data_IF_853482717712
#
_entry.id   IF_853482717712
#
_cell.length_a   1.000
_cell.length_b   1.000
_cell.length_c   1.000
_cell.angle_alpha   90.00
_cell.angle_beta   90.00
_cell.angle_gamma   90.00
#
_symmetry.space_group_name_H-M   'P 1'
#
loop_
_entity.id
_entity.type
_entity.pdbx_description
1 polymer ?
#
# COMPACT_ATOMS: atom_id res chain seq x y z
N UNK A 1 6.40 -9.55 19.22
CA UNK A 1 6.95 -10.33 18.67
C UNK A 1 8.43 -9.93 18.70
N UNK A 2 9.93 -10.88 18.39
CA UNK A 2 10.88 -10.58 18.44
C UNK A 2 11.19 -9.93 17.37
N UNK A 3 11.30 -8.22 17.53
CA UNK A 3 12.29 -7.37 16.26
C UNK A 3 13.71 -7.52 16.20
N UNK A 4 13.48 -8.50 14.76
CA UNK A 4 15.23 -8.76 14.52
C UNK A 4 15.22 -7.84 13.48
N UNK A 5 16.51 -7.51 13.82
CA UNK A 5 17.22 -6.60 12.99
C UNK A 5 18.59 -7.08 12.21
N UNK A 6 18.34 -7.20 11.23
CA UNK A 6 19.81 -7.50 10.57
C UNK A 6 20.54 -6.14 10.38
N UNK A 7 22.47 -5.90 10.82
CA UNK A 7 22.70 -4.89 10.23
C UNK A 7 22.94 -4.41 9.06
N UNK A 8 22.96 -5.21 7.93
CA UNK A 8 23.14 -5.18 6.35
C UNK A 8 21.55 -4.57 5.63
N UNK A 9 20.98 -4.43 6.87
CA UNK A 9 19.93 -3.69 6.14
C UNK A 9 19.78 -2.48 6.57
N UNK A 10 19.77 -1.12 5.73
CA UNK A 10 19.59 0.35 5.75
C UNK A 10 18.61 0.60 5.34
N UNK A 11 18.14 1.09 6.13
CA UNK A 11 16.31 1.69 5.96
C UNK A 11 16.61 3.69 6.19
N UNK A 12 16.22 4.07 5.39
CA UNK A 12 16.24 5.55 4.82
C UNK A 12 16.10 6.21 6.20
N UNK A 13 15.80 6.46 7.16
CA UNK A 13 15.59 7.36 8.88
C UNK A 13 16.89 8.27 8.69
N UNK A 14 16.29 9.28 9.26
CA UNK A 14 17.18 10.46 9.30
C UNK A 14 17.61 10.78 10.72
N UNK A 15 16.94 10.32 11.06
CA UNK A 15 16.70 10.95 13.14
C UNK A 15 17.79 9.57 13.79
N UNK A 16 18.10 10.12 15.46
CA UNK A 16 18.60 8.58 15.59
C UNK A 16 17.86 7.31 16.02
N UNK A 17 18.05 6.31 15.34
CA UNK A 17 17.71 4.78 15.88
C UNK A 17 16.49 4.59 14.15
N UNK A 18 15.43 4.36 14.33
CA UNK A 18 14.44 3.49 12.87
C UNK A 18 13.30 4.94 12.89
N UNK A 19 14.15 6.27 12.93
CA UNK A 19 12.76 7.32 13.01
C UNK A 19 13.39 8.67 12.15
N UNK A 20 12.49 9.05 12.17
CA UNK A 20 13.19 10.56 11.44
C UNK A 20 13.13 11.54 12.56
N UNK A 21 14.63 12.72 12.38
CA UNK A 21 14.36 13.57 13.47
C UNK A 21 13.76 14.61 13.02
N UNK A 22 13.71 14.76 11.07
CA UNK A 22 13.06 16.01 10.96
C UNK A 22 12.16 15.50 9.82
N UNK A 23 10.74 15.33 10.16
CA UNK A 23 9.93 15.09 8.79
C UNK A 23 9.77 16.10 7.46
N UNK A 24 10.61 15.76 6.61
CA UNK A 24 10.86 16.84 5.50
C UNK A 24 9.86 16.49 4.47
N UNK A 25 8.85 18.00 4.08
CA UNK A 25 7.80 17.92 2.65
C UNK A 25 8.53 17.14 1.86
N UNK A 26 8.00 16.22 0.84
CA UNK A 26 8.24 15.87 -0.20
C UNK A 26 8.09 16.67 -1.35
N UNK A 27 8.79 16.64 -2.75
CA UNK A 27 9.13 17.82 -3.64
C UNK A 27 8.08 16.60 -4.71
N UNK A 28 7.63 17.14 -5.85
CA UNK A 28 7.25 16.77 -7.22
C UNK A 28 8.14 15.69 -7.47
N UNK A 29 9.57 15.56 -7.54
CA UNK A 29 10.38 14.70 -8.24
C UNK A 29 10.37 13.37 -7.20
N UNK A 30 9.86 13.21 -6.01
CA UNK A 30 9.78 12.12 -5.40
C UNK A 30 8.75 11.42 -6.23
N UNK A 31 7.62 11.70 -6.38
CA UNK A 31 6.53 10.80 -6.90
C UNK A 31 6.51 10.76 -8.75
N UNK A 32 7.65 11.26 -9.17
CA UNK A 32 8.54 11.15 -10.51
C UNK A 32 8.96 9.73 -10.93
N UNK A 33 9.08 9.59 -12.17
CA UNK A 33 9.50 8.34 -12.69
C UNK A 33 11.14 8.29 -11.99
N UNK A 34 11.39 6.69 -11.46
CA UNK A 34 12.99 6.53 -10.63
C UNK A 34 13.33 5.61 -11.61
N UNK A 35 12.65 4.65 -12.46
CA UNK A 35 13.51 3.42 -13.08
C UNK A 35 14.32 3.94 -14.64
N UNK A 36 14.93 3.00 -15.12
CA UNK A 36 15.53 2.85 -16.30
C UNK A 36 14.23 1.68 -16.73
N UNK A 37 13.37 2.34 -18.02
CA UNK A 37 11.93 2.10 -18.68
C UNK A 37 12.88 0.92 -19.23
N UNK A 38 12.32 -0.69 -19.14
CA UNK A 38 13.31 -1.62 -19.34
C UNK A 38 14.26 -2.27 -19.24
N UNK A 39 15.14 -1.74 -18.09
CA UNK A 39 15.74 -2.72 -17.22
C UNK A 39 15.69 -3.85 -16.80
N UNK A 40 16.23 -4.40 -16.92
CA UNK A 40 16.41 -6.15 -15.94
C UNK A 40 15.92 -5.86 -14.25
N UNK A 41 15.34 -6.64 -14.01
CA UNK A 41 14.86 -6.52 -12.85
C UNK A 41 14.78 -5.03 -12.15
N UNK A 42 14.06 -4.20 -12.66
CA UNK A 42 13.32 -2.88 -12.11
C UNK A 42 12.06 -3.21 -11.98
N UNK A 43 11.14 -2.59 -11.06
CA UNK A 43 9.57 -2.51 -11.05
C UNK A 43 9.38 -1.44 -10.49
N UNK A 44 8.00 -0.74 -11.10
CA UNK A 44 7.93 0.64 -10.41
C UNK A 44 6.33 0.79 -10.91
N UNK A 45 5.40 1.02 -9.89
CA UNK A 45 4.14 1.53 -9.89
C UNK A 45 4.01 3.00 -8.83
N UNK A 46 2.47 3.68 -9.55
CA UNK A 46 1.81 4.43 -8.59
C UNK A 46 0.72 3.81 -8.89
N UNK A 47 0.00 3.87 -7.06
CA UNK A 47 -0.81 3.37 -6.68
C UNK A 47 -2.02 3.85 -5.84
N UNK A 48 -3.43 4.08 -6.61
CA UNK A 48 -4.24 4.71 -5.81
C UNK A 48 -5.50 3.61 -5.55
N UNK A 49 -5.95 4.12 -4.09
CA UNK A 49 -7.54 3.56 -3.77
C UNK A 49 -8.42 4.45 -3.45
N UNK A 50 -9.52 4.49 -3.01
CA UNK A 50 -10.59 4.80 -2.90
C UNK A 50 -11.71 4.35 -1.85
N UNK A 51 -12.64 4.71 -0.87
CA UNK A 51 -13.84 4.01 -0.62
C UNK A 51 -14.66 5.59 -0.63
N UNK A 52 -15.95 4.68 -1.43
CA UNK A 52 -16.85 6.14 -1.81
C UNK A 52 -17.71 5.85 -1.36
N UNK A 53 -18.68 6.91 -1.26
CA UNK A 53 -19.85 6.95 -0.99
C UNK A 53 -21.13 6.14 -1.21
N UNK A 54 -21.97 5.35 -0.84
CA UNK A 54 -22.43 4.15 -1.41
C UNK A 54 -21.84 2.91 -1.05
N UNK A 55 -20.64 2.71 -0.59
CA UNK A 55 -20.08 1.67 -0.34
C UNK A 55 -18.78 1.10 -1.71
N UNK A 56 -18.53 1.75 -2.51
CA UNK A 56 -17.79 0.86 -3.27
C UNK A 56 -16.17 1.33 -2.48
N UNK A 57 -15.49 0.55 -3.22
CA UNK A 57 -14.07 0.83 -2.73
C UNK A 57 -13.55 0.61 -4.62
N UNK A 58 -12.48 1.29 -4.79
CA UNK A 58 -11.26 1.25 -6.32
C UNK A 58 -10.62 1.21 -5.87
N UNK A 59 -9.49 0.12 -6.74
CA UNK A 59 -7.80 0.62 -6.90
C UNK A 59 -7.48 0.48 -8.40
N UNK A 60 -6.59 1.88 -8.73
CA UNK A 60 -5.84 1.77 -9.38
C UNK A 60 -4.30 1.81 -9.42
N UNK A 61 -3.87 1.24 -10.41
CA UNK A 61 -2.55 1.10 -10.56
C UNK A 61 -2.06 1.54 -11.95
N UNK A 62 -0.64 2.71 -11.69
CA UNK A 62 -0.31 2.34 -13.09
C UNK A 62 1.10 1.87 -13.23
N UNK A 63 1.17 0.78 -14.02
CA UNK A 63 2.86 0.16 -13.94
C UNK A 63 3.49 0.42 -15.13
N UNK A 64 4.83 1.10 -14.77
CA UNK A 64 6.31 1.10 -15.57
C UNK A 64 6.72 -0.35 -15.97
N UNK A 65 6.56 -0.94 -15.31
CA UNK A 65 7.01 -2.71 -14.76
C UNK A 65 6.34 -3.03 -13.60
N UNK A 66 5.52 -4.02 -14.41
CA UNK A 66 4.54 -4.95 -13.28
C UNK A 66 5.29 -5.80 -13.14
N UNK A 67 5.35 -5.86 -11.29
CA UNK A 67 6.05 -6.66 -9.84
C UNK A 67 5.35 -7.65 -10.50
N UNK A 68 4.45 -8.30 -10.46
CA UNK A 68 4.44 -9.61 -10.02
C UNK A 68 4.82 -10.51 -11.04
N UNK A 69 5.07 -11.91 -10.43
CA UNK A 69 5.80 -12.62 -10.91
C UNK A 69 4.64 -13.66 -11.77
N UNK A 70 5.72 -14.18 -13.16
CA UNK A 70 4.44 -14.19 -14.33
C UNK A 70 4.92 -13.92 -16.07
N UNK A 71 4.19 -14.08 -16.69
CA UNK A 71 4.30 -13.79 -18.03
C UNK A 71 4.47 -12.37 -18.55
N UNK A 72 3.70 -11.75 -17.46
CA UNK A 72 3.41 -10.27 -17.27
C UNK A 72 4.51 -9.25 -16.74
N UNK A 73 5.32 -10.02 -15.99
CA UNK A 73 6.09 -9.56 -14.85
C UNK A 73 7.07 -8.07 -16.02
N UNK A 74 7.45 -7.17 -15.49
CA UNK A 74 8.30 -6.29 -16.16
C UNK A 74 7.69 -5.21 -17.28
N UNK A 75 6.23 -5.88 -17.76
CA UNK A 75 5.45 -4.81 -18.59
C UNK A 75 4.70 -3.87 -18.37
N UNK A 76 4.45 -2.71 -19.17
CA UNK A 76 3.90 -1.95 -18.64
C UNK A 76 2.46 -1.90 -19.17
N UNK A 77 1.93 -1.55 -17.85
CA UNK A 77 0.54 -2.11 -17.54
C UNK A 77 -0.30 -0.84 -16.78
N UNK A 78 -1.87 -0.89 -16.69
CA UNK A 78 -2.88 -0.28 -16.08
C UNK A 78 -3.45 -1.98 -15.07
N UNK A 79 -4.36 -1.12 -14.65
CA UNK A 79 -4.99 -2.00 -13.43
C UNK A 79 -6.10 -1.45 -12.77
N UNK A 80 -7.21 -1.51 -13.03
CA UNK A 80 -8.94 -1.21 -12.51
C UNK A 80 -9.12 -2.38 -11.77
N UNK A 81 -9.39 -1.80 -10.65
CA UNK A 81 -10.51 -2.71 -9.71
C UNK A 81 -11.33 -2.18 -8.96
N UNK A 82 -12.99 -2.67 -9.14
CA UNK A 82 -14.22 -2.26 -8.59
C UNK A 82 -14.72 -3.57 -7.42
N UNK A 83 -14.81 -2.83 -6.40
CA UNK A 83 -15.32 -3.88 -5.46
C UNK A 83 -16.90 -3.14 -5.07
N UNK A 84 -18.05 -3.56 -5.23
CA UNK A 84 -19.10 -3.25 -4.97
C UNK A 84 -19.74 -3.60 -4.12
N UNK A 85 -20.62 -2.44 -3.08
CA UNK A 85 -21.33 -2.97 -2.04
C UNK A 85 -21.51 -3.82 -1.53
N UNK A 86 -22.07 -4.95 -2.66
CA UNK A 86 -22.89 -6.03 -2.35
C UNK A 86 -21.49 -7.52 -2.16
N UNK A 87 -20.08 -7.01 -2.28
CA UNK A 87 -18.86 -7.78 -2.71
C UNK A 87 -18.50 -8.13 -3.46
N UNK A 88 -19.47 -7.59 -4.86
CA UNK A 88 -19.02 -8.28 -6.27
C UNK A 88 -17.40 -7.33 -6.40
N UNK A 89 -16.57 -8.14 -7.04
CA UNK A 89 -15.58 -7.55 -7.24
C UNK A 89 -15.03 -8.01 -8.99
N UNK A 90 -14.61 -6.65 -9.92
CA UNK A 90 -14.30 -6.46 -11.50
C UNK A 90 -12.81 -5.90 -11.04
N UNK A 91 -11.80 -6.79 -11.62
CA UNK A 91 -10.09 -6.55 -11.59
C UNK A 91 -9.71 -6.76 -13.26
N UNK A 92 -9.51 -5.89 -13.89
CA UNK A 92 -8.99 -5.61 -15.14
C UNK A 92 -6.76 -5.17 -15.34
N UNK A 93 -6.79 -5.98 -15.68
CA UNK A 93 -5.27 -5.74 -16.13
C UNK A 93 -4.83 -5.64 -17.19
N UNK A 94 -4.57 -4.58 -18.20
CA UNK A 94 -4.62 -3.82 -19.03
C UNK A 94 -2.85 -3.61 -19.83
N UNK A 95 -2.45 -4.34 -20.66
CA UNK A 95 -1.11 -4.43 -21.23
C UNK A 95 -1.00 -3.59 -22.45
N UNK A 96 0.41 -2.58 -22.14
CA UNK A 96 0.54 -1.93 -23.52
C UNK A 96 1.84 -1.91 -23.32
N UNK A 97 2.58 -1.19 -25.20
CA UNK A 97 3.84 -1.72 -25.86
C UNK A 97 4.31 -0.05 -25.14
N UNK A 98 5.88 -0.26 -25.09
CA UNK A 98 7.02 0.99 -24.70
C UNK A 98 6.16 1.88 -25.41
N UNK A 99 5.98 1.82 -26.68
CA UNK A 99 5.25 3.69 -27.23
C UNK A 99 4.38 3.84 -27.18
N UNK A 100 3.48 3.30 -26.22
CA UNK A 100 2.48 4.00 -25.74
C UNK A 100 2.58 4.54 -24.02
N UNK A 101 3.81 4.40 -23.51
CA UNK A 101 4.10 5.20 -22.37
C UNK A 101 4.88 6.19 -22.32
N UNK A 102 4.71 6.84 -21.60
CA UNK A 102 5.54 8.25 -21.17
C UNK A 102 5.20 8.06 -19.41
N UNK A 103 6.69 8.64 -18.90
CA UNK A 103 6.44 9.36 -17.56
C UNK A 103 7.88 10.10 -17.26
N UNK A 104 7.46 11.16 -16.12
CA UNK A 104 7.87 12.57 -16.32
C UNK A 104 8.95 12.30 -15.28
N UNK A 105 10.21 12.58 -15.27
CA UNK A 105 11.52 12.21 -14.04
C UNK A 105 11.29 13.38 -13.20
N UNK A 106 10.90 14.25 -13.64
CA UNK A 106 10.71 15.38 -12.52
C UNK A 106 9.22 16.17 -11.64
N UNK A 107 8.59 15.31 -11.90
CA UNK A 107 6.79 15.45 -11.68
C UNK A 107 6.06 14.45 -12.10
N UNK A 108 4.69 14.17 -10.85
CA UNK A 108 4.29 12.97 -11.45
C UNK A 108 2.90 13.08 -12.48
N UNK A 109 3.76 12.72 -13.96
CA UNK A 109 2.92 13.34 -15.48
C UNK A 109 3.02 11.71 -15.38
N UNK A 110 1.85 10.99 -15.77
CA UNK A 110 2.26 9.52 -16.26
C UNK A 110 1.21 9.22 -17.43
N UNK A 111 1.37 8.78 -18.50
CA UNK A 111 0.58 7.84 -19.72
C UNK A 111 1.13 7.06 -19.80
N UNK A 112 -0.40 6.25 -20.36
CA UNK A 112 -0.12 4.95 -20.59
C UNK A 112 -1.52 4.40 -21.49
N UNK A 113 -1.20 4.50 -22.69
CA UNK A 113 -2.11 4.62 -23.77
C UNK A 113 -3.30 5.99 -23.77
N UNK A 114 -4.24 5.85 -23.42
CA UNK A 114 -5.21 6.42 -23.19
C UNK A 114 -4.94 6.89 -21.48
N UNK A 115 -4.73 6.32 -20.81
CA UNK A 115 -4.77 6.64 -19.31
C UNK A 115 -4.08 7.32 -18.36
N UNK A 116 -3.65 8.16 -18.24
CA UNK A 116 -3.77 9.24 -17.71
C UNK A 116 -3.22 9.55 -15.68
N UNK A 117 -2.25 10.15 -15.44
CA UNK A 117 -2.13 10.31 -14.07
C UNK A 117 -1.27 11.77 -14.19
N UNK A 118 -2.01 13.02 -13.65
CA UNK A 118 -1.32 14.33 -13.21
C UNK A 118 -1.12 15.02 -11.70
N UNK A 119 -0.49 15.51 -12.02
CA UNK A 119 -0.38 16.44 -10.27
C UNK A 119 -0.42 17.77 -10.83
N UNK A 120 -1.13 18.65 -9.73
CA UNK A 120 -0.83 19.77 -9.91
C UNK A 120 -0.64 20.49 -8.39
N UNK A 121 0.79 20.84 -8.34
CA UNK A 121 1.12 21.56 -7.11
C UNK A 121 1.17 23.34 -7.16
N UNK A 122 0.22 23.99 -6.27
CA UNK A 122 0.94 25.20 -5.82
C UNK A 122 1.31 25.54 -4.56
N UNK A 123 2.05 26.82 -4.41
CA UNK A 123 2.95 27.04 -3.63
C UNK A 123 2.06 27.12 -2.47
N UNK A 124 0.93 27.59 -2.28
CA UNK A 124 -0.05 27.36 -0.80
C UNK A 124 -0.83 25.73 -0.53
N UNK A 125 -1.30 25.56 -1.26
CA UNK A 125 -2.03 24.71 -0.95
C UNK A 125 -1.56 22.71 -1.31
N UNK A 126 -1.59 21.78 -0.80
CA UNK A 126 -1.66 20.24 -0.93
C UNK A 126 -1.75 20.20 -2.32
N UNK A 127 -1.22 18.86 -3.13
CA UNK A 127 -1.35 18.79 -4.53
C UNK A 127 -2.58 18.15 -4.50
N UNK A 128 -2.91 18.08 -6.18
CA UNK A 128 -4.44 18.08 -6.82
C UNK A 128 -4.11 17.14 -7.84
N UNK A 129 -4.49 15.54 -7.62
CA UNK A 129 -4.02 14.61 -8.52
C UNK A 129 -5.25 13.97 -9.70
N UNK A 130 -5.20 14.17 -10.25
CA UNK A 130 -6.30 13.71 -11.53
C UNK A 130 -6.22 12.69 -12.46
N UNK A 131 -6.46 11.49 -12.12
CA UNK A 131 -6.25 10.09 -12.34
C UNK A 131 -7.58 9.89 -13.82
N UNK A 132 -7.45 9.21 -14.76
CA UNK A 132 -7.95 9.05 -16.07
C UNK A 132 -7.57 7.35 -15.96
N UNK A 133 -8.67 5.92 -15.76
CA UNK A 133 -8.24 5.15 -16.33
C UNK A 133 -9.82 4.64 -17.04
N UNK A 134 -9.43 3.67 -18.21
CA UNK A 134 -10.71 2.84 -18.64
C UNK A 134 -10.56 1.89 -19.40
N UNK A 135 -11.08 0.54 -19.49
CA UNK A 135 -11.40 -0.30 -20.11
C UNK A 135 -12.52 -0.47 -20.84
N UNK A 136 -12.87 -1.34 -21.26
CA UNK A 136 -14.23 -1.74 -21.84
C UNK A 136 -15.51 -1.67 -20.78
N UNK A 137 -15.35 -1.89 -19.68
CA UNK A 137 -16.43 -2.44 -18.54
C UNK A 137 -16.07 -0.90 -17.87
N UNK A 138 -15.17 -0.89 -17.32
CA UNK A 138 -14.78 0.17 -16.24
C UNK A 138 -13.84 1.46 -16.33
N UNK A 139 -14.63 2.44 -15.88
CA UNK A 139 -13.97 3.79 -16.41
C UNK A 139 -13.96 4.35 -14.62
N UNK A 140 -12.09 4.84 -14.61
CA UNK A 140 -12.08 5.85 -13.46
C UNK A 140 -11.37 7.32 -13.76
N UNK A 141 -12.27 8.19 -14.14
CA UNK A 141 -12.01 9.40 -14.09
C UNK A 141 -12.12 10.52 -13.09
N UNK A 142 -11.29 10.82 -11.56
CA UNK A 142 -11.20 10.72 -10.57
C UNK A 142 -10.03 12.08 -10.23
N UNK A 143 -10.60 13.09 -9.72
CA UNK A 143 -9.78 14.24 -8.91
C UNK A 143 -9.40 13.35 -7.04
N UNK A 144 -8.35 13.74 -7.18
CA UNK A 144 -7.99 13.56 -5.37
C UNK A 144 -7.01 14.45 -4.68
N UNK A 145 -7.91 15.37 -3.65
CA UNK A 145 -7.80 16.68 -3.90
C UNK A 145 -6.78 16.44 -2.12
N UNK A 146 -5.53 16.30 -2.31
CA UNK A 146 -5.09 15.65 -0.81
C UNK A 146 -5.57 16.87 0.61
N UNK A 147 -5.95 16.06 1.57
CA UNK A 147 -6.04 16.48 2.95
C UNK A 147 -4.97 16.28 3.94
N UNK A 148 -3.50 15.39 3.57
CA UNK A 148 -2.28 15.43 4.72
C UNK A 148 -1.47 15.43 3.56
N UNK A 149 -0.26 16.14 4.09
CA UNK A 149 1.03 16.38 3.68
C UNK A 149 1.81 15.02 3.04
N UNK A 150 2.13 14.99 2.07
CA UNK A 150 2.85 13.75 1.03
C UNK A 150 4.24 13.68 2.44
N UNK A 151 4.57 12.44 2.72
CA UNK A 151 5.65 12.16 3.05
C UNK A 151 6.16 10.43 2.71
N UNK A 152 7.43 10.19 3.38
CA UNK A 152 8.34 9.24 3.30
C UNK A 152 9.04 8.75 4.75
N UNK A 153 9.47 7.38 4.71
CA UNK A 153 9.88 7.21 5.77
C UNK A 153 11.59 7.77 5.39
N UNK A 154 11.88 9.10 6.11
CA UNK A 154 13.34 9.33 5.34
C UNK A 154 13.24 9.39 4.64
N UNK A 155 14.62 8.63 3.46
CA UNK A 155 14.90 8.98 2.39
C UNK A 155 14.13 8.43 1.52
N UNK A 156 12.81 7.21 2.29
CA UNK A 156 11.71 6.22 1.28
C UNK A 156 12.91 5.21 0.83
N UNK A 157 13.83 5.02 0.86
CA UNK A 157 14.49 3.62 0.36
C UNK A 157 15.11 3.00 1.79
N UNK A 158 14.85 1.74 1.45
CA UNK A 158 15.39 0.27 1.92
C UNK A 158 15.81 -0.09 0.84
N UNK A 159 17.13 -0.35 1.61
CA UNK A 159 18.58 -1.21 0.78
C UNK A 159 18.69 -2.48 1.80
N UNK A 160 18.47 -4.09 1.22
CA UNK A 160 18.64 -5.01 1.74
C UNK A 160 19.82 -5.78 1.05
N UNK A 161 20.85 -5.51 2.08
CA UNK A 161 22.28 -6.21 1.80
C UNK A 161 22.80 -5.91 0.49
N UNK A 162 23.00 -7.11 -0.11
CA UNK A 162 23.46 -7.10 -1.49
C UNK A 162 22.10 -7.37 -2.58
N UNK A 163 20.95 -7.81 -1.95
CA UNK A 163 19.81 -7.99 -2.69
C UNK A 163 19.23 -7.07 -3.86
N UNK A 164 19.28 -5.56 -3.07
CA UNK A 164 18.59 -4.49 -3.98
C UNK A 164 17.91 -3.49 -2.72
N UNK A 165 17.14 -2.37 -3.34
CA UNK A 165 16.72 -1.75 -2.82
C UNK A 165 15.09 -2.00 -3.11
N UNK A 166 14.26 -1.27 -1.83
CA UNK A 166 13.10 -1.10 -2.27
C UNK A 166 12.20 0.45 -2.01
N UNK A 167 12.12 1.26 -2.74
CA UNK A 167 11.55 2.35 -2.38
C UNK A 167 10.14 2.84 -2.26
N UNK A 168 9.59 3.31 -0.82
CA UNK A 168 7.99 3.89 -0.96
C UNK A 168 8.27 5.34 -0.57
N UNK A 169 7.26 5.95 -1.04
CA UNK A 169 6.79 7.29 -0.79
C UNK A 169 5.22 7.35 -0.90
N UNK A 170 4.48 8.52 -0.41
CA UNK A 170 3.47 8.55 -0.21
C UNK A 170 3.08 9.80 -0.31
N UNK A 171 2.74 10.33 -1.70
CA UNK A 171 2.65 11.67 -2.12
C UNK A 171 1.04 12.20 -1.08
N UNK A 172 0.09 11.26 -0.78
CA UNK A 172 -0.63 11.82 -0.19
C UNK A 172 -1.28 10.75 0.59
N UNK A 173 -1.59 10.56 2.05
CA UNK A 173 -2.44 9.46 2.93
C UNK A 173 -3.55 9.65 3.07
N UNK A 174 -4.05 10.67 2.61
CA UNK A 174 -5.49 11.32 2.99
C UNK A 174 -5.76 12.38 1.76
N UNK A 175 -6.90 12.05 0.87
CA UNK A 175 -7.51 13.21 0.12
C UNK A 175 -8.77 13.15 -0.09
N UNK A 176 -9.85 13.98 -0.46
CA UNK A 176 -10.92 13.95 -0.28
C UNK A 176 -11.33 13.86 -2.36
N UNK A 177 -12.04 12.86 -2.51
CA UNK A 177 -12.30 12.29 -3.82
C UNK A 177 -13.63 13.14 -4.60
N UNK A 178 -13.76 13.61 -6.12
CA UNK A 178 -14.71 13.68 -6.64
C UNK A 178 -14.61 13.04 -8.10
N UNK A 179 -15.46 12.93 -8.77
CA UNK A 179 -15.30 12.29 -10.48
C UNK A 179 -16.29 11.75 -10.57
N UNK A 180 -15.98 10.67 -11.72
CA UNK A 180 -17.54 9.45 -11.62
C UNK A 180 -16.55 8.18 -12.12
N UNK A 181 -17.64 7.20 -11.72
CA UNK A 181 -17.22 5.98 -11.98
C UNK A 181 -17.66 4.73 -13.15
N UNK A 182 -17.25 4.70 -14.05
CA UNK A 182 -18.27 3.82 -14.85
C UNK A 182 -18.13 2.29 -14.57
N UNK A 183 -19.29 1.81 -14.82
CA UNK A 183 -19.24 0.55 -14.10
C UNK A 183 -20.77 -0.11 -15.25
N UNK A 184 -19.87 -0.87 -16.18
CA UNK A 184 -20.53 -1.47 -17.45
C UNK A 184 -21.24 -0.27 -17.92
N UNK A 185 -22.17 -0.23 -18.63
CA UNK A 185 -23.22 0.83 -18.86
C UNK A 185 -23.96 2.07 -18.60
N UNK A 186 -23.87 1.69 -16.74
CA UNK A 186 -23.75 3.04 -16.06
C UNK A 186 -22.51 3.86 -15.77
N UNK A 187 -22.31 5.18 -15.52
CA UNK A 187 -21.38 6.24 -14.84
C UNK A 187 -22.06 6.47 -13.48
N UNK A 188 -21.72 6.75 -12.94
CA UNK A 188 -21.73 6.99 -11.28
C UNK A 188 -20.80 8.53 -10.61
N UNK A 189 -21.75 9.22 -10.67
CA UNK A 189 -20.95 10.70 -9.73
C UNK A 189 -20.50 10.09 -8.77
N UNK A 190 -19.32 10.01 -8.13
CA UNK A 190 -18.87 9.60 -6.99
C UNK A 190 -18.40 10.65 -6.07
N UNK A 191 -18.10 10.28 -4.62
CA UNK A 191 -17.26 11.46 -3.76
C UNK A 191 -17.12 10.14 -2.74
N UNK A 192 -16.10 10.67 -2.11
CA UNK A 192 -14.79 9.79 -0.80
C UNK A 192 -13.95 10.04 -0.48
N UNK A 193 -13.22 9.28 0.12
CA UNK A 193 -11.78 9.59 0.69
C UNK A 193 -10.67 8.56 0.20
N UNK A 194 -10.07 9.09 -0.79
CA UNK A 194 -8.56 7.75 -1.49
C UNK A 194 -7.06 7.86 -0.87
N UNK A 195 -6.60 7.25 -1.33
CA UNK A 195 -4.57 7.31 -0.96
C UNK A 195 -3.90 6.87 -2.18
N UNK A 196 -2.86 7.79 -1.69
CA UNK A 196 -1.65 7.05 -3.24
C UNK A 196 -0.38 7.04 -2.58
N UNK A 197 0.20 6.14 -2.81
CA UNK A 197 1.38 5.30 -3.04
C UNK A 197 2.12 5.33 -3.83
N UNK A 198 3.27 5.61 -3.75
CA UNK A 198 4.42 5.14 -4.79
C UNK A 198 5.58 4.54 -4.74
N UNK A 199 5.52 3.29 -5.61
CA UNK A 199 6.95 2.27 -4.85
C UNK A 199 7.66 1.52 -6.28
N UNK A 200 8.73 1.82 -6.11
CA UNK A 200 10.07 1.03 -7.00
C UNK A 200 10.86 0.36 -6.58
N UNK A 201 11.68 -0.63 -6.96
CA UNK A 201 12.33 -2.00 -6.18
C UNK A 201 13.25 -2.14 -7.67
N UNK A 202 14.17 -2.91 -7.04
CA UNK A 202 15.22 -3.53 -8.35
C UNK A 202 15.57 -5.28 -8.23
N UNK A 203 14.45 -5.74 -7.40
CA UNK A 203 14.41 -7.25 -7.32
C UNK A 203 12.58 -7.74 -6.69
N UNK A 204 13.10 -9.43 -6.97
CA UNK A 204 11.74 -9.91 -6.73
C UNK A 204 11.29 -9.87 -4.86
N UNK A 205 10.14 -8.73 -4.99
CA UNK A 205 9.91 -8.31 -3.30
C UNK A 205 9.71 -9.56 -2.92
N UNK A 206 8.46 -10.85 -3.36
CA UNK A 206 8.02 -11.94 -2.97
C UNK A 206 9.34 -12.91 -2.59
N UNK A 207 10.84 -12.53 -3.04
CA UNK A 207 12.11 -13.79 -2.74
C UNK A 207 12.58 -12.81 -1.33
N UNK A 208 12.48 -11.95 -0.64
CA UNK A 208 13.04 -11.72 0.58
C UNK A 208 11.63 -11.89 2.02
N UNK A 209 10.20 -12.12 1.46
CA UNK A 209 9.23 -11.78 2.16
C UNK A 209 8.89 -13.15 2.90
N UNK A 210 8.39 -13.10 4.13
CA UNK A 210 7.38 -14.26 4.43
C UNK A 210 5.87 -13.44 4.78
N UNK A 211 5.81 -12.62 5.43
CA UNK A 211 4.34 -11.89 5.12
C UNK A 211 4.03 -10.18 5.66
N UNK A 212 3.55 -9.67 4.79
CA UNK A 212 3.08 -8.24 4.98
C UNK A 212 2.08 -7.77 5.28
N UNK A 213 2.01 -6.45 6.41
CA UNK A 213 0.34 -6.18 6.94
C UNK A 213 0.58 -4.69 6.47
N UNK A 214 -0.05 -3.94 5.82
CA UNK A 214 -0.14 -2.65 5.51
C UNK A 214 -1.81 -2.30 5.49
N UNK A 215 -1.56 -1.23 6.34
CA UNK A 215 -3.54 -0.28 6.72
C UNK A 215 -2.94 1.11 7.01
N UNK A 216 -4.40 1.55 7.02
CA UNK A 216 -4.69 2.86 7.14
C UNK A 216 -5.18 3.04 8.08
N UNK A 217 -5.32 4.73 9.10
CA UNK A 217 -7.00 4.69 9.81
C UNK A 217 -7.15 6.11 9.69
N UNK A 218 -8.13 6.17 9.15
CA UNK A 218 -8.96 7.64 9.36
C UNK A 218 -10.13 7.99 10.22
N UNK A 219 -9.31 8.97 11.23
CA UNK A 219 -10.34 9.39 12.37
C UNK A 219 -10.77 10.61 11.89
N UNK A 220 -11.14 11.32 13.03
CA UNK A 220 -11.75 12.90 12.18
C UNK A 220 -10.68 13.59 12.36
N UNK A 221 -9.91 13.44 13.35
CA UNK A 221 -8.63 14.48 13.55
C UNK A 221 -7.11 13.73 12.97
N UNK A 222 -7.54 12.56 12.89
CA UNK A 222 -6.30 11.99 12.86
C UNK A 222 -6.07 11.05 11.36
N UNK A 223 -4.51 10.54 10.62
CA UNK A 223 -4.64 10.03 9.64
C UNK A 223 -3.35 9.69 10.19
N UNK A 224 -3.41 8.07 10.23
CA UNK A 224 -2.25 6.91 10.36
C UNK A 224 -2.10 6.18 9.26
N UNK A 225 -1.01 5.98 8.91
CA UNK A 225 -0.64 4.48 7.47
C UNK A 225 0.64 3.98 8.56
N UNK A 226 0.36 2.60 8.32
CA UNK A 226 1.63 1.23 9.02
C UNK A 226 1.85 0.58 7.73
N UNK A 227 2.55 -0.21 7.97
CA UNK A 227 3.53 -1.29 7.10
C UNK A 227 4.32 -1.81 8.42
N UNK A 228 4.23 -3.40 8.33
CA UNK A 228 5.17 -4.35 9.09
C UNK A 228 5.20 -5.75 7.81
N UNK A 229 6.60 -5.09 7.41
CA UNK A 229 7.48 -6.33 6.65
C UNK A 229 7.96 -7.23 7.18
N UNK A 230 7.85 -8.41 7.57
CA UNK A 230 8.37 -9.88 7.81
C UNK A 230 9.30 -10.47 6.90
N UNK A 231 10.54 -10.18 6.81
CA UNK A 231 11.31 -10.74 6.02
C UNK A 231 11.69 -12.14 6.58
N UNK A 232 12.39 -12.79 5.48
CA UNK A 232 12.57 -14.18 5.51
C UNK A 232 14.28 -14.44 5.64
N UNK A 233 14.55 -16.07 5.95
CA UNK A 233 15.83 -15.63 6.52
C UNK A 233 16.98 -15.48 5.78
N UNK A 234 16.86 -15.27 4.63
CA UNK A 234 17.48 -14.80 3.79
C UNK A 234 18.31 -13.25 3.95
N UNK A 235 17.72 -12.91 4.78
CA UNK A 235 17.70 -11.49 5.49
C UNK A 235 17.47 -11.33 6.64
N UNK A 236 17.73 -12.48 7.30
CA UNK A 236 18.25 -12.72 8.82
C UNK A 236 16.55 -12.43 9.68
N UNK A 237 15.86 -12.69 8.83
CA UNK A 237 14.38 -12.22 9.58
C UNK A 237 13.76 -11.12 9.47
N UNK A 238 14.96 -9.95 9.33
CA UNK A 238 14.31 -8.70 9.58
C UNK A 238 13.35 -7.69 9.32
N UNK A 239 12.58 -7.22 10.40
CA UNK A 239 11.22 -6.66 10.28
C UNK A 239 11.57 -5.27 9.48
N UNK A 240 11.01 -4.80 8.48
CA UNK A 240 11.01 -3.74 7.53
C UNK A 240 9.54 -2.68 8.82
N UNK A 241 9.41 -2.34 9.44
CA UNK A 241 8.55 -1.48 10.47
C UNK A 241 8.37 -0.26 10.01
N UNK A 242 7.18 0.65 9.48
CA UNK A 242 7.18 1.95 9.05
C UNK A 242 5.15 2.40 9.39
N UNK A 243 5.61 3.56 10.57
CA UNK A 243 4.30 4.51 10.54
C UNK A 243 4.57 5.44 10.51
N UNK A 244 3.61 6.18 10.10
CA UNK A 244 3.21 7.41 9.50
C UNK A 244 2.24 7.94 10.59
N UNK A 245 1.87 9.06 11.44
CA UNK A 245 0.85 9.97 12.25
C UNK A 245 0.71 11.42 11.83
N UNK A 246 -0.12 11.92 11.17
CA UNK A 246 -0.91 13.06 10.70
C UNK A 246 -1.81 13.54 12.00
N UNK A 247 -2.35 14.97 12.16
CA UNK A 247 -3.34 15.80 12.58
C UNK A 247 -3.67 16.64 12.01
N UNK A 248 -5.01 16.40 11.05
CA UNK A 248 -5.32 17.92 10.07
C UNK A 248 -4.31 17.45 9.08
N UNK A 249 -3.58 18.30 8.37
CA UNK A 249 -2.78 18.10 7.18
C UNK A 249 -1.23 17.68 7.47
N UNK A 250 -0.78 17.80 8.99
CA UNK A 250 0.31 17.86 8.98
C UNK A 250 0.54 16.32 9.82
N UNK A 251 1.84 16.02 9.15
CA UNK A 251 2.84 14.68 9.80
C UNK A 251 3.26 15.10 11.07
N UNK A 252 2.83 14.63 11.93
CA UNK A 252 4.04 14.76 13.57
C UNK A 252 4.60 13.18 13.97
N UNK A 253 4.08 12.06 13.61
CA UNK A 253 5.20 10.90 13.49
C UNK A 253 5.75 10.59 12.52
N UNK A 254 6.83 10.24 12.12
CA UNK A 254 7.42 9.15 11.31
C UNK A 254 8.49 8.44 11.87
N UNK A 255 8.07 6.91 12.01
CA UNK A 255 8.95 5.91 12.62
C UNK A 255 8.57 4.40 12.77
N UNK A 256 9.66 3.54 12.53
CA UNK A 256 9.98 2.18 12.64
C UNK A 256 9.87 1.78 13.94
N UNK A 257 10.14 2.92 14.77
CA UNK A 257 10.04 2.00 16.67
C UNK A 257 8.85 2.28 17.37
N UNK A 258 7.90 1.10 16.53
CA UNK A 258 6.31 0.85 17.17
C UNK A 258 6.73 -0.51 17.74
N UNK A 259 6.41 -1.16 18.19
CA UNK A 259 5.52 -2.40 19.22
C UNK A 259 4.64 -2.98 18.51
N UNK A 260 4.71 -3.99 17.76
CA UNK A 260 3.57 -4.65 17.15
C UNK A 260 2.92 -5.83 17.57
N UNK A 261 1.83 -6.18 18.18
CA UNK A 261 0.96 -7.36 18.56
C UNK A 261 0.36 -8.06 17.32
N UNK A 262 -0.09 -9.04 17.75
CA UNK A 262 -1.18 -10.31 16.94
C UNK A 262 -1.66 -10.77 18.11
N UNK A 263 -2.83 -10.72 17.61
CA UNK A 263 -3.21 -11.85 19.11
C UNK A 263 -4.79 -12.47 18.22
N UNK A 264 -5.11 -13.60 19.13
CA UNK A 264 -6.62 -14.32 18.37
C UNK A 264 -6.33 -14.68 17.19
N UNK A 265 -5.40 -15.46 16.73
CA UNK A 265 -5.31 -16.22 15.35
C UNK A 265 -7.14 -17.00 14.60
N UNK A 266 -7.47 -16.90 14.00
CA UNK A 266 -8.51 -17.63 13.24
C UNK A 266 -7.79 -18.30 11.99
N UNK A 267 -8.32 -19.59 11.60
CA UNK A 267 -7.53 -20.19 10.34
C UNK A 267 -8.55 -20.29 9.80
N UNK A 268 -8.36 -19.61 8.28
CA UNK A 268 -9.27 -19.35 7.15
C UNK A 268 -8.91 -20.53 6.47
N UNK A 269 -10.08 -21.68 6.09
CA UNK A 269 -9.75 -22.63 4.84
C UNK A 269 -9.84 -22.26 3.67
N UNK A 270 -11.09 -21.18 3.26
CA UNK A 270 -10.56 -20.30 1.93
C UNK A 270 -9.30 -20.13 1.68
N UNK A 271 -8.70 -19.67 2.34
CA UNK A 271 -7.29 -19.05 2.42
C UNK A 271 -6.25 -19.75 2.31
N UNK A 272 -6.57 -20.62 3.13
CA UNK A 272 -5.82 -21.91 3.44
C UNK A 272 -4.61 -21.29 4.71
N UNK A 273 -4.89 -20.12 5.48
CA UNK A 273 -3.86 -19.38 6.15
C UNK A 273 -4.79 -18.85 7.50
N UNK A 274 -3.87 -18.25 8.53
CA UNK A 274 -4.91 -18.00 9.23
C UNK A 274 -5.01 -16.23 9.69
N UNK A 275 -5.56 -15.15 10.54
CA UNK A 275 -5.32 -13.85 10.47
C UNK A 275 -5.38 -14.16 11.75
N UNK A 276 -4.95 -12.39 12.46
CA UNK A 276 -5.28 -12.24 13.72
C UNK A 276 -6.79 -11.60 13.59
N UNK A 277 -7.77 -11.64 14.89
CA UNK A 277 -8.44 -11.01 15.07
C UNK A 277 -8.24 -9.82 16.04
N UNK A 278 -7.15 -9.65 16.43
CA UNK A 278 -6.46 -8.39 17.05
C UNK A 278 -5.08 -7.62 16.84
N UNK A 279 -4.82 -6.65 16.48
CA UNK A 279 -3.64 -5.92 16.06
C UNK A 279 -3.65 -4.65 17.01
N UNK A 280 -2.19 -4.89 17.68
CA UNK A 280 -1.98 -3.49 18.75
C UNK A 280 -0.67 -2.82 17.78
N UNK A 281 -0.84 -1.71 17.98
CA UNK A 281 0.33 -0.83 17.22
C UNK A 281 0.57 0.20 18.26
N UNK A 282 1.96 0.39 19.09
CA UNK A 282 2.16 1.31 20.31
C UNK A 282 3.48 1.59 19.47
N UNK A 283 3.61 3.30 19.74
CA UNK A 283 4.79 4.27 19.84
C UNK A 283 4.61 4.59 21.33
N UNK A 284 5.78 4.18 22.30
CA UNK A 284 5.35 4.29 23.64
C UNK A 284 5.50 5.97 23.83
N UNK A 285 4.43 6.38 24.59
CA UNK A 285 4.50 7.62 24.94
C UNK A 285 3.71 8.83 24.22
N UNK A 286 3.51 7.97 22.42
CA UNK A 286 2.79 9.09 21.31
C UNK A 286 1.91 8.63 20.72
N UNK A 287 1.70 7.25 20.62
CA UNK A 287 0.38 6.77 19.71
C UNK A 287 0.02 5.09 20.40
N UNK A 288 -0.95 4.97 20.17
CA UNK A 288 -1.99 3.53 20.44
C UNK A 288 -2.74 3.32 19.50
N UNK A 289 -2.96 2.13 18.52
CA UNK A 289 -3.62 1.78 17.76
C UNK A 289 -3.85 0.42 17.96
N UNK A 290 -5.16 0.01 18.19
CA UNK A 290 -5.89 -1.09 18.45
C UNK A 290 -6.50 -1.79 17.28
N UNK A 291 -6.75 -2.71 16.23
CA UNK A 291 -7.78 -3.15 15.60
C UNK A 291 -8.39 -4.13 15.97
N UNK A 292 -10.02 -4.40 15.75
CA UNK A 292 -10.33 -5.35 16.27
C UNK A 292 -11.19 -6.17 14.91
N UNK A 293 -10.86 -7.30 14.57
CA UNK A 293 -11.61 -7.55 13.32
C UNK A 293 -12.63 -7.80 13.36
N UNK A 294 -13.64 -7.18 12.62
CA UNK A 294 -15.24 -7.29 12.47
C UNK A 294 -15.64 -7.72 11.63
N UNK A 295 -14.65 -7.84 10.44
CA UNK A 295 -15.30 -8.41 9.34
C UNK A 295 -14.41 -8.53 8.26
N UNK A 296 -14.27 -10.28 7.54
CA UNK A 296 -13.18 -10.32 6.73
C UNK A 296 -14.03 -10.21 5.25
N UNK A 297 -13.56 -9.39 4.18
CA UNK A 297 -14.26 -9.01 3.21
C UNK A 297 -13.76 -9.74 1.82
N UNK A 298 -12.68 -10.29 1.58
CA UNK A 298 -11.77 -11.33 1.07
C UNK A 298 -10.46 -12.01 1.49
N UNK A 299 -10.51 -13.30 1.80
CA UNK A 299 -10.20 -14.35 2.02
C UNK A 299 -9.95 -15.27 0.75
N UNK A 300 -8.17 -15.23 0.14
CA UNK A 300 -7.54 -15.68 -0.90
C UNK A 300 -6.52 -16.35 -0.75
N UNK A 301 -6.49 -18.00 -1.34
CA UNK A 301 -5.32 -18.55 -1.11
C UNK A 301 -4.53 -17.94 -2.45
N UNK A 302 -3.59 -16.97 -2.87
CA UNK A 302 -3.36 -16.78 -4.02
C UNK A 302 -2.95 -17.64 -4.67
N UNK A 303 -2.61 -19.21 -4.41
CA UNK A 303 -2.62 -20.05 -5.41
C UNK A 303 -3.47 -20.39 -6.91
N UNK A 304 -4.62 -19.93 -5.89
CA UNK A 304 -5.59 -20.62 -7.03
C UNK A 304 -5.76 -19.13 -8.24
N UNK A 305 -5.07 -18.10 -7.76
CA UNK A 305 -4.98 -17.30 -9.29
C UNK A 305 -3.74 -17.88 -10.37
N UNK A 306 -3.20 -18.68 -10.05
CA UNK A 306 -1.96 -19.73 -11.01
C UNK A 306 -2.74 -20.84 -11.96
N UNK A 307 -2.09 -21.13 -12.76
CA UNK A 307 -2.41 -22.02 -13.24
C UNK A 307 -2.03 -23.46 -12.74
N UNK A 308 -2.78 -24.56 -13.18
CA UNK A 308 -2.90 -25.58 -12.18
C UNK A 308 -1.33 -26.50 -11.96
N UNK A 309 -0.16 -25.86 -12.83
CA UNK A 309 0.70 -26.49 -13.25
C UNK A 309 1.61 -25.66 -12.33
N UNK A 310 1.82 -24.01 -12.70
CA UNK A 310 2.46 -23.67 -11.49
C UNK A 310 1.94 -23.38 -10.28
N UNK A 311 0.71 -23.57 -10.22
CA UNK A 311 0.17 -23.88 -8.51
C UNK A 311 0.80 -24.64 -8.22
N UNK A 312 1.00 -26.25 -8.68
CA UNK A 312 1.95 -27.02 -7.93
C UNK A 312 2.83 -26.82 -7.82
N UNK A 313 4.01 -26.73 -8.78
CA UNK A 313 5.01 -26.23 -8.91
C UNK A 313 5.22 -24.88 -7.80
N UNK A 314 4.99 -24.04 -7.36
CA UNK A 314 4.82 -23.08 -6.37
C UNK A 314 4.92 -23.70 -4.87
N UNK A 315 3.41 -24.95 -4.67
CA UNK A 315 2.97 -25.33 -3.63
C UNK A 315 4.21 -26.29 -3.37
N UNK A 316 4.39 -27.72 -4.13
CA UNK A 316 5.03 -28.58 -3.57
C UNK A 316 6.24 -28.53 -3.55
N UNK A 317 7.25 -27.57 -4.98
CA UNK A 317 8.54 -27.34 -5.26
C UNK A 317 9.26 -26.53 -4.40
N UNK A 318 8.58 -25.05 -4.69
CA UNK A 318 9.02 -24.16 -3.91
C UNK A 318 8.48 -23.90 -2.46
N UNK A 319 7.58 -25.02 -1.95
CA UNK A 319 6.91 -24.89 -1.27
C UNK A 319 6.19 -23.31 -0.21
N UNK A 320 5.77 -22.76 -1.43
CA UNK A 320 5.14 -21.17 -1.20
C UNK A 320 3.64 -21.85 -0.74
N UNK A 321 2.99 -20.96 0.29
CA UNK A 321 1.63 -20.66 0.40
C UNK A 321 1.14 -19.44 0.61
N UNK A 322 1.08 -18.55 -0.31
CA UNK A 322 0.52 -17.44 -0.57
C UNK A 322 -1.11 -17.14 0.10
N UNK A 323 -1.49 -16.69 1.04
CA UNK A 323 -2.58 -16.13 1.35
C UNK A 323 -2.77 -14.65 1.45
N UNK A 324 -3.83 -14.01 0.93
CA UNK A 324 -4.71 -13.03 1.09
C UNK A 324 -5.51 -12.70 1.86
N UNK A 325 -6.13 -11.69 2.56
CA UNK A 325 -6.75 -10.96 3.29
C UNK A 325 -6.54 -9.43 3.75
N UNK A 326 -8.43 -9.33 3.08
CA UNK A 326 -8.77 -7.83 3.07
C UNK A 326 -10.00 -7.93 4.49
N UNK A 327 -9.56 -7.15 5.41
CA UNK A 327 -9.82 -7.19 6.93
C UNK A 327 -10.47 -5.84 7.03
N UNK A 328 -11.93 -5.49 7.49
CA UNK A 328 -12.53 -4.81 8.18
C UNK A 328 -12.09 -4.69 9.85
N UNK A 329 -11.73 -3.71 10.34
CA UNK A 329 -11.51 -3.38 11.94
C UNK A 329 -11.96 -2.88 12.30
N UNK A 330 -13.05 -2.94 13.46
CA UNK A 330 -13.00 -1.37 14.24
C UNK A 330 -11.83 -0.82 14.94
N UNK A 331 -11.42 0.16 14.91
CA UNK A 331 -10.30 0.54 15.56
C UNK A 331 -10.57 1.67 16.71
N UNK A 332 -9.44 1.80 17.62
CA UNK A 332 -9.75 2.72 19.02
C UNK A 332 -8.09 2.86 18.50
N UNK A 333 -7.94 4.73 18.47
CA UNK A 333 -6.47 5.19 18.40
C UNK A 333 -6.89 5.97 19.73
N UNK A 334 -5.17 6.16 20.26
CA UNK A 334 -4.93 6.91 21.40
C UNK A 334 -3.51 7.99 21.05
N UNK A 335 -3.78 9.01 20.51
CA UNK A 335 -2.84 9.71 20.43
C UNK A 335 -2.48 10.86 21.87
N UNK A 336 -1.01 11.13 21.66
CA UNK A 336 -0.38 11.69 23.29
C UNK A 336 0.58 12.76 22.06
N UNK A 337 0.06 14.08 22.16
CA UNK A 337 0.48 14.86 20.85
C UNK A 337 0.89 16.69 21.79
N UNK A 338 1.35 17.34 21.78
CA UNK A 338 1.64 18.62 22.30
C UNK A 338 0.96 18.66 24.07
N UNK A 339 1.02 17.26 24.40
CA UNK A 339 0.91 17.39 25.95
C UNK A 339 -0.58 17.10 26.42
N UNK A 340 -1.82 17.02 25.06
CA UNK A 340 -2.75 16.30 25.11
C UNK A 340 -2.96 15.09 24.28
N UNK A 341 -4.12 14.40 25.19
CA UNK A 341 -4.40 13.13 25.41
C UNK A 341 -6.02 13.14 24.06
N UNK A 342 -5.74 12.78 22.83
CA UNK A 342 -7.22 12.20 22.44
C UNK A 342 -7.60 11.05 22.28
N UNK A 343 -8.82 10.24 21.97
CA UNK A 343 -9.24 9.01 21.43
C UNK A 343 -9.77 9.36 20.43
N UNK A 344 -10.12 8.46 19.45
CA UNK A 344 -10.73 8.50 19.07
C UNK A 344 -11.05 7.14 18.04
N UNK A 345 -12.54 6.35 17.48
CA UNK A 345 -12.57 5.30 17.16
C UNK A 345 -13.51 5.28 16.21
N UNK A 346 -13.60 4.15 14.90
CA UNK A 346 -13.73 4.50 13.65
C UNK A 346 -13.65 2.70 13.18
N UNK A 347 -13.64 3.16 12.28
CA UNK A 347 -13.59 1.46 10.86
C UNK A 347 -12.25 1.80 10.21
N UNK A 348 -12.32 0.97 9.84
CA UNK A 348 -10.49 0.79 8.70
C UNK A 348 -10.79 -0.77 7.88
N UNK A 349 -9.91 -0.25 6.54
CA UNK A 349 -9.56 -1.55 5.73
C UNK A 349 -8.42 -1.35 5.96
N UNK A 350 -7.77 -2.78 6.00
CA UNK A 350 -6.59 -3.06 5.97
C UNK A 350 -5.77 -4.63 5.58
N UNK A 351 -5.12 -4.83 5.14
CA UNK A 351 -4.50 -5.88 4.43
C UNK A 351 -3.15 -6.74 5.08
N UNK A 352 -3.20 -8.45 4.92
CA UNK A 352 -2.50 -9.62 5.11
C UNK A 352 -2.16 -9.83 3.94
N UNK A 353 -0.73 -9.59 3.51
CA UNK A 353 -0.50 -10.39 2.72
C UNK A 353 0.75 -11.89 3.28
N UNK A 354 0.53 -12.85 3.05
CA UNK A 354 1.08 -14.07 3.52
C UNK A 354 1.70 -15.00 2.86
N UNK A 355 3.42 -15.29 2.72
CA UNK A 355 4.33 -16.33 1.96
C UNK A 355 4.05 -18.14 2.60
N UNK A 356 4.42 -17.47 4.34
CA UNK A 356 3.51 -19.00 5.51
C UNK A 356 2.98 -19.17 6.05
N UNK A 357 2.62 -19.92 6.89
CA UNK A 357 1.24 -19.94 7.77
C UNK A 357 1.71 -18.74 8.80
N UNK A 358 1.09 -18.06 8.69
CA UNK A 358 0.76 -16.77 9.72
C UNK A 358 0.16 -17.63 11.03
N UNK A 359 0.54 -17.66 12.53
CA UNK A 359 0.08 -18.18 13.82
C UNK A 359 0.03 -19.66 13.58
N UNK A 360 -0.62 -20.36 14.60
CA UNK A 360 -0.91 -22.08 14.78
C UNK A 360 -2.59 -21.92 13.62
N UNK A 361 -2.53 -23.36 13.41
CA UNK A 361 -3.41 -23.46 13.14
C UNK A 361 -4.64 -24.02 13.84
#
# INVERSE_FOLDING_TARGET
>A
MTDYVNPNVKEGWTGPGRRDGTIIPMKPEDDALHIDVGAKNQFEWWYFDAHLEGGYTLVAFFYVAYPNPGLDQGKIAVELTLLRPDGTKTQKVIKYKKSQFYASKEIPDVKIGNNTMKATFTDDDLPVYEIFLEDEDLMFDLTYKATVKGWMPGTGYSHFADLGYFAWVVPFSRASIEGSIRDGNKTISVKGVGYHDHNWLNFSFQSIIEYWMWGRVYSDNYTIAYAFIQCNDKVDRHAVKVLMAAKGSEVFLSSGEYEFSQEDFEFSEAAGHSFPRTISIKVPGELEVKLDVARVYEEVNMLDMFNPVLAFLAKNVLRMKPGYFRLNSDFKVKVIHEGRTDEETGSTLHEIVTFKQLGPK
#
